data_IF_432624725572
#
_entry.id   IF_432624725572
#
_cell.length_a   1.000
_cell.length_b   1.000
_cell.length_c   1.000
_cell.angle_alpha   90.00
_cell.angle_beta   90.00
_cell.angle_gamma   90.00
#
_symmetry.space_group_name_H-M   'P 1'
#
loop_
_entity.id
_entity.type
_entity.pdbx_description
1 polymer ?
#
# COMPACT_ATOMS: atom_id res chain seq x y z
N UNK A 1 10.11 -4.71 5.80
CA UNK A 1 11.86 -4.62 6.84
C UNK A 1 11.71 -2.91 7.05
N UNK A 2 12.22 -2.94 8.07
CA UNK A 2 12.31 -1.33 8.57
C UNK A 2 13.55 -1.47 9.42
N UNK A 3 14.21 -0.08 9.57
CA UNK A 3 15.00 -0.06 10.94
C UNK A 3 14.31 0.30 12.78
N UNK A 4 13.71 0.23 13.21
CA UNK A 4 13.18 0.29 14.89
C UNK A 4 13.54 1.38 14.87
N UNK A 5 14.50 2.23 14.65
CA UNK A 5 15.17 3.82 15.25
C UNK A 5 14.52 5.26 14.47
N UNK A 6 14.02 4.38 13.18
CA UNK A 6 13.37 5.32 11.83
C UNK A 6 12.65 6.56 12.38
N UNK A 7 12.89 7.45 11.67
CA UNK A 7 11.64 8.25 11.74
C UNK A 7 9.96 8.16 11.44
N UNK A 8 9.91 7.24 10.79
CA UNK A 8 8.49 6.69 10.44
C UNK A 8 8.27 5.65 11.66
N UNK A 9 8.60 4.97 12.05
CA UNK A 9 8.52 4.18 13.28
C UNK A 9 8.28 4.59 14.50
N UNK A 10 9.33 6.09 14.72
CA UNK A 10 8.47 6.84 15.54
C UNK A 10 7.15 7.66 15.62
N UNK A 11 7.01 7.87 14.20
CA UNK A 11 5.55 8.82 13.87
C UNK A 11 4.33 8.00 13.99
N UNK A 12 4.77 5.99 14.01
CA UNK A 12 3.53 5.32 14.04
C UNK A 12 3.57 4.96 15.10
N UNK A 13 4.41 5.06 16.52
CA UNK A 13 4.35 4.60 17.56
C UNK A 13 3.63 5.80 18.57
N UNK A 14 3.16 7.30 18.27
CA UNK A 14 2.46 8.35 18.27
C UNK A 14 0.87 8.03 17.54
N UNK A 15 1.05 8.10 16.42
CA UNK A 15 -0.06 7.88 15.44
C UNK A 15 -0.24 6.82 14.90
N UNK A 16 -0.98 5.51 15.01
CA UNK A 16 -0.62 4.27 14.75
C UNK A 16 -1.82 4.79 13.28
N UNK A 17 -2.37 4.94 12.96
CA UNK A 17 -3.40 5.21 11.70
C UNK A 17 -2.19 5.70 10.73
N UNK A 18 -2.39 4.43 9.77
CA UNK A 18 -2.01 4.66 8.29
C UNK A 18 -2.92 4.51 7.06
N UNK A 19 -2.75 4.85 6.18
CA UNK A 19 -2.55 3.87 4.61
C UNK A 19 -1.64 3.69 3.79
N UNK A 20 -2.16 2.70 3.50
CA UNK A 20 -1.53 1.94 2.62
C UNK A 20 -1.55 2.33 0.87
N UNK A 21 -1.09 2.78 -0.06
CA UNK A 21 -1.51 2.83 -1.00
C UNK A 21 -0.59 2.48 -2.43
N UNK A 22 -1.37 1.51 -3.83
CA UNK A 22 -0.51 0.93 -4.17
C UNK A 22 -1.43 1.62 -5.79
N UNK A 23 -0.66 1.91 -7.38
CA UNK A 23 -0.53 2.29 -7.83
C UNK A 23 -0.05 1.27 -9.29
N UNK A 24 -0.83 0.78 -10.04
CA UNK A 24 -0.22 0.51 -11.54
C UNK A 24 -0.91 0.80 -12.64
N UNK A 25 -0.35 -0.32 -13.89
CA UNK A 25 -1.31 0.22 -14.71
C UNK A 25 -2.81 -0.57 -15.03
N UNK A 26 -2.53 -1.74 -13.94
CA UNK A 26 -4.01 -2.23 -13.31
C UNK A 26 -5.10 -1.72 -12.74
N UNK A 27 -4.53 -0.21 -11.80
CA UNK A 27 -5.33 0.08 -10.80
C UNK A 27 -4.74 0.75 -9.82
N UNK A 28 -5.49 1.15 -8.90
CA UNK A 28 -5.38 1.52 -7.42
C UNK A 28 -6.01 0.82 -6.56
N UNK A 29 -5.71 1.06 -5.54
CA UNK A 29 -5.33 0.07 -4.24
C UNK A 29 -5.69 1.26 -3.21
N UNK A 30 -6.23 1.38 -2.36
CA UNK A 30 -6.35 2.30 -0.71
C UNK A 30 -6.83 1.31 -0.14
N UNK A 31 -5.75 0.52 1.19
CA UNK A 31 -6.00 0.36 2.55
C UNK A 31 -5.33 0.94 3.64
N UNK A 32 -6.72 1.14 4.84
CA UNK A 32 -6.71 1.94 5.63
C UNK A 32 -6.87 1.27 6.87
N UNK A 33 -5.64 1.40 7.77
CA UNK A 33 -5.74 0.38 9.17
C UNK A 33 -4.39 1.16 9.80
N UNK A 34 -3.97 0.34 10.96
CA UNK A 34 -3.07 0.71 12.11
C UNK A 34 -1.77 -0.09 11.62
N UNK A 35 -1.02 0.99 11.87
CA UNK A 35 0.54 0.01 12.08
C UNK A 35 1.56 -0.29 13.56
N UNK A 36 2.18 -1.02 12.99
CA UNK A 36 2.76 -1.52 14.87
C UNK A 36 4.21 -2.11 13.94
N UNK A 37 5.34 -1.88 14.94
CA UNK A 37 6.42 -2.15 15.05
C UNK A 37 6.31 -3.82 15.51
N UNK A 38 6.85 -5.12 14.72
CA UNK A 38 6.56 -6.14 14.87
C UNK A 38 7.86 -6.57 14.97
N UNK A 39 8.58 -7.22 16.28
CA UNK A 39 10.06 -7.54 16.60
C UNK A 39 10.17 -8.85 16.31
N UNK A 40 9.17 -9.95 15.78
CA UNK A 40 9.44 -11.19 14.99
C UNK A 40 10.67 -11.72 14.46
N UNK A 41 11.78 -12.41 15.11
CA UNK A 41 12.58 -12.82 14.22
C UNK A 41 12.78 -13.68 13.38
N UNK A 42 11.82 -14.98 13.56
CA UNK A 42 11.53 -15.79 12.73
C UNK A 42 10.95 -15.48 11.18
N UNK A 43 10.34 -14.59 11.79
CA UNK A 43 9.01 -14.13 10.31
C UNK A 43 10.55 -12.79 9.71
N UNK A 44 11.21 -11.91 10.36
CA UNK A 44 11.81 -11.05 10.30
C UNK A 44 12.62 -11.87 9.22
N UNK A 45 13.53 -13.31 9.14
CA UNK A 45 14.34 -13.89 8.78
C UNK A 45 13.71 -15.00 7.82
N UNK A 46 12.11 -15.16 7.45
CA UNK A 46 11.62 -15.48 6.20
C UNK A 46 11.64 -14.83 5.50
N UNK A 47 11.19 -13.38 5.91
CA UNK A 47 10.75 -12.51 4.63
C UNK A 47 12.25 -11.97 3.98
N UNK A 48 13.33 -12.02 4.69
CA UNK A 48 14.60 -11.30 4.48
C UNK A 48 14.99 -11.78 3.05
N UNK A 49 15.35 -10.46 2.33
CA UNK A 49 15.63 -10.95 0.78
C UNK A 49 17.22 -10.36 0.27
N UNK A 50 17.47 -10.23 -0.76
CA UNK A 50 18.28 -9.63 -1.47
C UNK A 50 18.26 -7.96 -1.36
N UNK A 51 17.20 -7.89 -2.05
CA UNK A 51 16.70 -5.83 -0.96
C UNK A 51 16.43 -5.55 -0.15
N UNK A 52 15.82 -6.62 1.03
CA UNK A 52 16.41 -6.19 1.80
C UNK A 52 17.53 -5.55 2.52
N UNK A 53 18.74 -6.80 2.42
CA UNK A 53 20.43 -6.42 2.45
C UNK A 53 20.90 -5.52 1.72
N UNK A 54 20.42 -4.68 0.42
CA UNK A 54 21.07 -3.48 -0.45
C UNK A 54 20.66 -2.21 0.37
N UNK A 55 19.04 -2.43 0.75
CA UNK A 55 18.72 -0.74 1.83
C UNK A 55 19.13 -0.99 3.20
N UNK A 56 19.00 -2.39 3.98
CA UNK A 56 19.46 -1.71 5.53
C UNK A 56 20.94 -1.71 6.08
N UNK A 57 20.86 -1.02 7.02
CA UNK A 57 22.16 -1.21 7.71
C UNK A 57 23.14 -2.30 8.13
N UNK A 58 21.86 -3.04 8.61
CA UNK A 58 22.26 -4.32 9.20
C UNK A 58 21.67 -5.37 8.85
N UNK A 59 22.17 -6.76 9.00
CA UNK A 59 21.43 -8.02 9.01
C UNK A 59 20.10 -8.71 9.67
N UNK A 60 19.21 -9.02 9.15
CA UNK A 60 18.22 -10.13 10.34
C UNK A 60 18.66 -9.99 11.65
N UNK A 61 19.98 -10.42 11.59
CA UNK A 61 20.14 -10.81 13.22
C UNK A 61 20.48 -8.95 14.15
N UNK A 62 20.23 -7.86 13.47
CA UNK A 62 20.75 -6.83 13.46
C UNK A 62 19.42 -6.44 14.87
N UNK A 63 19.14 -5.82 16.12
CA UNK A 63 18.46 -5.61 17.06
C UNK A 63 17.94 -4.43 17.00
N UNK A 64 18.38 -3.08 15.65
CA UNK A 64 17.67 -2.62 14.93
C UNK A 64 16.28 -3.02 13.41
N UNK A 65 17.15 -3.75 12.80
CA UNK A 65 16.42 -4.70 11.76
C UNK A 65 14.99 -5.39 12.64
N UNK A 66 13.96 -4.40 12.09
CA UNK A 66 12.26 -5.31 12.84
C UNK A 66 11.26 -5.07 11.00
N UNK A 67 10.14 -5.63 11.37
CA UNK A 67 8.98 -5.05 10.43
C UNK A 67 7.93 -4.71 11.00
N UNK A 68 7.72 -3.92 9.61
CA UNK A 68 6.61 -2.83 10.04
C UNK A 68 5.35 -3.61 9.83
N UNK A 69 4.84 -3.90 10.40
CA UNK A 69 2.88 -4.46 10.11
C UNK A 69 1.77 -3.66 10.00
N UNK A 70 1.03 -3.96 9.18
CA UNK A 70 -0.38 -2.93 8.72
C UNK A 70 -0.98 -3.92 9.04
N UNK A 71 -2.21 -3.92 9.81
CA UNK A 71 -3.51 -4.36 10.24
C UNK A 71 -4.54 -3.55 9.63
N UNK A 72 -5.09 -3.84 8.53
CA UNK A 72 -5.99 -3.54 7.51
C UNK A 72 -7.31 -3.28 8.54
N UNK A 73 -7.92 -2.38 8.44
CA UNK A 73 -9.14 -2.05 8.81
C UNK A 73 -10.11 -1.86 7.66
N UNK A 74 -9.84 -1.47 6.78
CA UNK A 74 -10.84 -1.27 4.96
C UNK A 74 -10.01 -1.10 4.26
N UNK A 75 -10.40 -1.52 3.02
CA UNK A 75 -9.86 -1.52 1.77
C UNK A 75 -11.05 -0.74 0.46
N UNK A 76 -10.40 0.15 -0.65
CA UNK A 76 -11.07 0.19 -1.76
C UNK A 76 -9.66 -0.05 -2.82
N UNK A 77 -10.50 -0.61 -4.26
CA UNK A 77 -9.53 -0.99 -5.21
C UNK A 77 -10.70 -0.61 -6.24
N UNK A 78 -10.12 0.77 -7.13
CA UNK A 78 -10.02 0.86 -8.84
C UNK A 78 -9.56 0.31 -9.79
N UNK A 79 -10.22 -0.25 -10.49
CA UNK A 79 -9.67 -0.92 -11.71
C UNK A 79 -9.48 0.26 -12.86
N UNK A 80 -8.37 -0.04 -13.73
CA UNK A 80 -7.93 0.41 -14.75
C UNK A 80 -8.63 0.44 -15.74
N UNK A 81 -9.26 1.15 -16.82
CA UNK A 81 -10.01 0.22 -17.45
C UNK A 81 -8.66 0.29 -19.44
N UNK A 82 -7.78 0.45 -18.73
CA UNK A 82 -6.45 0.18 -19.29
C UNK A 82 -6.73 1.43 -20.70
N UNK A 83 -5.66 1.53 -21.57
CA UNK A 83 -5.55 2.46 -22.64
C UNK A 83 -6.58 2.59 -23.72
N UNK A 84 -7.12 0.99 -23.47
CA UNK A 84 -8.09 1.48 -24.64
C UNK A 84 -9.55 1.47 -24.38
N UNK A 85 -9.81 1.03 -23.25
CA UNK A 85 -11.00 1.34 -22.47
C UNK A 85 -10.93 2.74 -22.70
N UNK A 86 -10.11 3.79 -21.88
CA UNK A 86 -9.82 5.02 -21.62
C UNK A 86 -10.10 5.85 -23.04
N UNK A 87 -9.66 5.19 -23.91
CA UNK A 87 -9.74 5.96 -25.33
C UNK A 87 -11.36 5.74 -25.69
N UNK A 88 -12.12 4.85 -25.55
CA UNK A 88 -13.74 4.67 -25.49
C UNK A 88 -13.88 5.70 -24.74
N UNK A 89 -13.77 5.56 -23.70
CA UNK A 89 -14.76 6.48 -22.47
C UNK A 89 -14.52 8.03 -22.78
N UNK A 90 -13.44 8.20 -23.58
CA UNK A 90 -13.01 10.02 -24.25
C UNK A 90 -13.85 10.16 -25.13
N UNK A 91 -14.06 9.27 -26.18
CA UNK A 91 -14.89 9.39 -27.23
C UNK A 91 -16.56 9.37 -27.07
N UNK A 92 -16.71 8.33 -26.08
CA UNK A 92 -18.48 8.35 -25.19
C UNK A 92 -18.60 9.54 -25.02
N UNK A 93 -17.73 10.42 -24.02
CA UNK A 93 -17.92 11.57 -23.42
C UNK A 93 -17.93 12.94 -24.19
N UNK A 94 -17.32 12.75 -25.04
CA UNK A 94 -17.12 13.81 -26.13
C UNK A 94 -18.34 13.61 -26.70
N UNK A 95 -19.12 12.68 -26.79
CA UNK A 95 -20.32 12.71 -27.45
C UNK A 95 -21.57 12.78 -27.12
N UNK A 96 -21.65 13.32 -25.49
CA UNK A 96 -22.50 13.44 -24.90
C UNK A 96 -23.39 12.16 -24.68
N UNK A 97 -23.00 10.79 -24.74
CA UNK A 97 -23.80 9.26 -24.05
C UNK A 97 -23.60 9.24 -23.07
N UNK A 98 -22.32 9.34 -22.10
CA UNK A 98 -21.92 8.29 -21.19
C UNK A 98 -20.98 9.50 -20.46
N UNK A 99 -21.74 9.90 -18.76
CA UNK A 99 -20.38 10.59 -17.96
C UNK A 99 -19.50 9.41 -17.31
N UNK A 100 -17.95 9.83 -17.92
CA UNK A 100 -17.25 8.97 -17.41
C UNK A 100 -16.76 9.03 -15.68
N UNK A 101 -17.19 10.21 -15.23
CA UNK A 101 -16.92 10.15 -14.18
C UNK A 101 -18.00 9.77 -12.91
N UNK A 102 -19.54 9.33 -13.93
CA UNK A 102 -20.47 9.07 -13.01
C UNK A 102 -20.80 7.51 -11.73
N UNK A 103 -19.50 7.24 -12.26
CA UNK A 103 -19.77 5.44 -11.40
C UNK A 103 -18.45 5.00 -11.10
N UNK A 104 -16.90 6.15 -11.03
CA UNK A 104 -15.74 6.19 -11.02
C UNK A 104 -15.69 5.69 -9.36
N UNK A 105 -16.20 5.57 -8.50
CA UNK A 105 -15.99 5.40 -7.19
C UNK A 105 -15.96 3.57 -6.76
N UNK A 106 -14.85 3.90 -6.04
CA UNK A 106 -14.85 2.32 -5.44
C UNK A 106 -15.69 1.75 -4.45
N UNK A 107 -16.41 0.73 -3.96
CA UNK A 107 -16.79 0.74 -2.62
C UNK A 107 -15.74 0.49 -1.88
N UNK A 108 -16.04 0.72 -0.33
CA UNK A 108 -15.38 0.51 0.68
C UNK A 108 -15.69 -1.11 1.51
N UNK A 109 -14.76 -1.14 1.72
CA UNK A 109 -14.14 -2.58 1.82
C UNK A 109 -14.34 -3.00 3.53
N UNK A 110 -14.65 -3.46 4.54
CA UNK A 110 -14.40 -3.68 5.51
C UNK A 110 -13.56 -5.05 5.84
N UNK A 111 -12.41 -5.37 6.09
CA UNK A 111 -11.65 -6.44 6.71
C UNK A 111 -11.32 -7.35 7.44
#
# INVERSE_FOLDING_TARGET
ITEADSDKVAAISRQPRVNVSYASDKGWVSLSGTASLNQDRAKLEELWDPSASAFMQGGPDDPNSALLEVSGDTAQLWESPGKLGMLVQVAKGALGKEDPAKDSDAPVVDL
#
